data_IF_596742997329
#
_entry.id   IF_596742997329
#
_cell.length_a   1.000
_cell.length_b   1.000
_cell.length_c   1.000
_cell.angle_alpha   90.00
_cell.angle_beta   90.00
_cell.angle_gamma   90.00
#
_symmetry.space_group_name_H-M   'P 1'
#
loop_
_entity.id
_entity.type
_entity.pdbx_description
1 polymer ?
#
# COMPACT_ATOMS: atom_id res chain seq x y z
N UNK A 1 -5.89 -21.74 -36.45
CA UNK A 1 -6.19 -21.88 -34.50
C UNK A 1 -4.98 -21.00 -33.88
N UNK A 2 -4.11 -21.49 -34.90
CA UNK A 2 -2.55 -20.10 -34.51
C UNK A 2 -2.51 -18.85 -33.64
N UNK A 3 -3.47 -18.33 -33.99
CA UNK A 3 -3.45 -16.56 -33.82
C UNK A 3 -4.16 -16.90 -32.78
N UNK A 4 -5.39 -17.66 -32.25
CA UNK A 4 -6.01 -17.55 -30.59
C UNK A 4 -4.75 -18.01 -29.51
N UNK A 5 -3.74 -19.40 -29.54
CA UNK A 5 -3.39 -19.46 -29.04
C UNK A 5 -2.10 -18.68 -28.65
N UNK A 6 -1.52 -17.99 -29.69
CA UNK A 6 -0.82 -16.90 -29.58
C UNK A 6 -1.41 -15.62 -28.58
N UNK A 7 -2.41 -15.86 -28.76
CA UNK A 7 -3.22 -14.57 -28.09
C UNK A 7 -3.51 -14.77 -26.43
N UNK A 8 -3.91 -16.18 -26.43
CA UNK A 8 -3.96 -16.78 -25.34
C UNK A 8 -2.48 -16.95 -24.43
N UNK A 9 -1.47 -17.51 -25.01
CA UNK A 9 -0.01 -16.88 -24.78
C UNK A 9 0.15 -15.65 -23.77
N UNK A 10 -0.01 -14.92 -24.46
CA UNK A 10 0.14 -13.61 -24.15
C UNK A 10 -0.93 -12.78 -23.48
N UNK A 11 -1.89 -13.55 -23.14
CA UNK A 11 -2.67 -13.20 -21.93
C UNK A 11 -1.94 -13.26 -20.76
N UNK A 12 -1.92 -15.32 -20.83
CA UNK A 12 -1.60 -15.55 -20.14
C UNK A 12 0.03 -15.06 -19.36
N UNK A 13 0.70 -14.14 -20.33
CA UNK A 13 2.01 -13.77 -19.82
C UNK A 13 1.86 -12.54 -18.70
N UNK A 14 0.84 -11.82 -19.81
CA UNK A 14 0.33 -9.94 -19.19
C UNK A 14 -0.10 -10.55 -17.20
N UNK A 15 -0.90 -11.66 -17.26
CA UNK A 15 -1.38 -11.75 -16.31
C UNK A 15 -0.20 -12.52 -14.82
N UNK A 16 0.58 -13.08 -15.31
CA UNK A 16 1.62 -13.58 -14.34
C UNK A 16 2.97 -12.54 -14.15
N UNK A 17 2.83 -11.86 -14.96
CA UNK A 17 3.27 -10.21 -14.13
C UNK A 17 2.52 -9.68 -13.39
N UNK A 18 0.95 -9.07 -14.10
CA UNK A 18 0.41 -8.41 -12.78
C UNK A 18 0.34 -9.46 -11.58
N UNK A 19 0.74 -10.11 -11.26
CA UNK A 19 0.89 -10.52 -10.00
C UNK A 19 1.96 -9.73 -8.77
N UNK A 20 2.87 -9.72 -8.96
CA UNK A 20 3.81 -8.65 -8.20
C UNK A 20 3.28 -7.56 -8.13
N UNK A 21 2.36 -6.56 -8.56
CA UNK A 21 1.69 -5.77 -7.98
C UNK A 21 0.80 -5.41 -6.83
N UNK A 22 1.52 -6.09 -5.59
CA UNK A 22 1.16 -6.31 -4.38
C UNK A 22 0.89 -4.75 -3.71
N UNK A 23 -0.25 -3.98 -3.50
CA UNK A 23 -0.20 -2.79 -2.91
C UNK A 23 0.58 -2.44 -1.63
N UNK A 24 1.17 -1.87 -1.72
CA UNK A 24 2.11 -1.79 -0.43
C UNK A 24 0.91 -1.36 0.67
N UNK A 25 1.08 -2.23 1.70
CA UNK A 25 0.05 -2.64 2.41
C UNK A 25 -0.22 -1.49 4.09
N UNK A 26 0.27 -0.53 3.66
CA UNK A 26 0.56 0.51 4.72
C UNK A 26 -0.28 0.70 5.68
N UNK A 27 -0.27 0.52 6.72
CA UNK A 27 1.75 0.49 8.01
C UNK A 27 1.98 -0.69 7.43
N UNK A 28 1.31 -1.72 7.20
CA UNK A 28 2.55 -3.25 7.19
C UNK A 28 2.88 -3.80 8.72
N UNK A 29 1.89 -3.23 9.51
CA UNK A 29 2.39 -3.53 11.37
C UNK A 29 2.90 -2.54 12.07
N UNK A 30 3.75 -1.74 11.14
CA UNK A 30 4.60 -0.42 11.31
C UNK A 30 3.82 0.35 12.04
N UNK A 31 4.57 0.80 13.60
CA UNK A 31 3.87 1.91 14.02
C UNK A 31 4.44 3.38 12.87
N UNK A 32 2.98 4.17 13.28
CA UNK A 32 3.25 5.62 12.49
C UNK A 32 3.49 6.65 13.90
N UNK A 33 4.75 7.40 13.81
CA UNK A 33 5.40 8.29 14.79
C UNK A 33 4.51 9.83 13.90
N UNK A 34 3.66 9.88 14.90
CA UNK A 34 3.07 11.26 15.04
C UNK A 34 3.82 12.62 15.57
N UNK A 35 4.46 13.31 14.79
CA UNK A 35 5.28 14.22 15.57
C UNK A 35 3.81 15.66 15.53
N UNK A 36 4.26 15.73 17.26
CA UNK A 36 4.03 16.95 17.58
C UNK A 36 4.48 17.97 18.08
N UNK A 37 4.93 18.98 17.40
CA UNK A 37 5.70 20.54 17.73
C UNK A 37 5.78 21.36 18.93
N UNK A 38 4.91 20.83 19.86
CA UNK A 38 4.91 21.77 21.31
C UNK A 38 5.12 20.26 22.73
N UNK A 39 5.09 21.76 23.43
CA UNK A 39 4.68 20.69 24.77
C UNK A 39 4.02 19.85 25.09
N UNK A 40 4.58 18.99 25.41
CA UNK A 40 3.65 17.62 26.04
C UNK A 40 1.95 17.75 26.95
N UNK A 41 1.30 17.73 27.17
CA UNK A 41 0.28 17.67 27.73
C UNK A 41 -0.39 19.02 27.10
N UNK A 42 0.25 19.90 25.79
CA UNK A 42 -0.74 21.03 25.46
C UNK A 42 -2.41 20.51 24.67
N UNK A 43 -2.84 21.19 24.16
CA UNK A 43 -3.90 21.66 23.41
C UNK A 43 -3.55 20.57 22.15
N UNK A 44 -2.74 20.86 21.37
CA UNK A 44 -1.99 19.75 20.53
C UNK A 44 -2.19 18.31 20.63
N UNK A 45 -1.31 18.41 22.04
CA UNK A 45 -0.95 16.89 22.24
C UNK A 45 -2.02 16.26 22.78
N UNK A 46 -2.81 16.92 23.41
CA UNK A 46 -4.31 16.00 23.71
C UNK A 46 -5.20 15.75 22.36
N UNK A 47 -5.31 16.60 21.99
CA UNK A 47 -5.61 16.24 19.84
C UNK A 47 -5.37 14.91 19.60
N UNK A 48 -3.71 15.00 19.26
CA UNK A 48 -3.08 13.98 18.50
C UNK A 48 -2.82 12.60 19.75
N UNK A 49 -3.61 12.59 20.56
CA UNK A 49 -3.42 11.54 21.25
C UNK A 49 -4.99 10.74 21.58
N UNK A 50 -5.77 11.52 21.16
CA UNK A 50 -7.18 11.70 21.46
C UNK A 50 -7.92 10.53 19.35
N UNK A 51 -6.99 11.11 18.70
CA UNK A 51 -7.06 10.71 17.25
C UNK A 51 -7.08 9.43 17.52
#
# INVERSE_FOLDING_TARGET
MTPLIRLAALAAAATAFAAGAQAADFPDGKTITFVVPFAAGGPTDKVARDL
#
